data_IF_523081782556
#
_entry.id   IF_523081782556
#
_cell.length_a   1.000
_cell.length_b   1.000
_cell.length_c   1.000
_cell.angle_alpha   90.00
_cell.angle_beta   90.00
_cell.angle_gamma   90.00
#
_symmetry.space_group_name_H-M   'P 1'
#
loop_
_entity.id
_entity.type
_entity.pdbx_description
1 polymer ?
#
# COMPACT_ATOMS: atom_id res chain seq x y z
N UNK A 1 13.92 2.71 45.69
CA UNK A 1 12.84 1.65 45.37
C UNK A 1 12.48 1.79 43.75
N UNK A 2 12.91 1.24 42.53
CA UNK A 2 12.15 1.85 41.27
C UNK A 2 10.71 1.11 40.71
N UNK A 3 10.11 1.95 40.58
CA UNK A 3 8.45 1.67 40.50
C UNK A 3 8.00 0.61 39.69
N UNK A 4 6.79 -0.45 40.32
CA UNK A 4 7.01 -1.39 40.63
C UNK A 4 5.79 -2.47 39.40
N UNK A 5 5.76 -1.35 38.36
CA UNK A 5 3.96 -1.14 37.43
C UNK A 5 4.51 -0.21 36.05
N UNK A 6 5.14 -0.98 35.32
CA UNK A 6 5.82 -0.63 34.00
C UNK A 6 5.40 -2.15 33.00
N UNK A 7 4.26 -2.31 32.70
CA UNK A 7 3.71 -3.25 31.58
C UNK A 7 4.59 -2.64 30.02
N UNK A 8 5.38 -3.75 29.89
CA UNK A 8 6.28 -3.34 28.26
C UNK A 8 5.48 -3.15 27.72
N UNK A 9 5.42 -1.89 26.71
CA UNK A 9 4.86 -1.29 26.08
C UNK A 9 5.06 -1.92 24.49
N UNK A 10 4.04 -2.37 23.99
CA UNK A 10 4.04 -3.25 22.45
C UNK A 10 3.50 -2.02 21.46
N UNK A 11 4.22 -1.97 20.06
CA UNK A 11 3.91 -1.04 19.35
C UNK A 11 4.08 -1.88 18.16
N UNK A 12 2.74 -2.34 17.52
CA UNK A 12 2.67 -3.17 16.26
C UNK A 12 2.89 -2.09 15.23
N UNK A 13 4.07 -2.82 14.24
CA UNK A 13 4.48 -2.37 13.21
C UNK A 13 4.54 -3.32 12.13
N UNK A 14 5.23 -2.97 10.73
CA UNK A 14 5.21 -3.87 9.73
C UNK A 14 6.32 -4.02 9.09
N UNK A 15 7.16 -5.38 8.78
CA UNK A 15 8.01 -5.60 7.80
C UNK A 15 7.96 -4.19 6.59
N UNK A 16 6.98 -3.62 6.25
CA UNK A 16 6.98 -2.28 4.87
C UNK A 16 8.01 -1.44 5.67
N UNK A 17 8.19 -1.29 7.32
CA UNK A 17 8.91 -0.36 7.98
C UNK A 17 10.50 -0.41 7.42
N UNK A 18 10.71 -1.62 8.10
CA UNK A 18 11.91 -1.46 7.16
C UNK A 18 12.58 -2.17 5.49
N UNK A 19 11.58 -2.55 4.59
CA UNK A 19 11.61 -3.04 3.76
C UNK A 19 11.62 -2.23 2.46
N UNK A 20 10.60 -1.47 3.13
CA UNK A 20 9.74 -0.22 2.41
C UNK A 20 9.12 -1.15 1.25
N UNK A 21 7.68 -0.67 1.34
CA UNK A 21 7.49 -0.92 -0.01
C UNK A 21 6.42 0.53 -0.80
N UNK A 22 6.81 -0.27 -2.07
CA UNK A 22 5.95 1.14 -3.10
C UNK A 22 4.29 1.31 -3.19
N UNK A 23 4.41 2.14 -3.55
CA UNK A 23 3.36 2.88 -3.26
C UNK A 23 2.48 3.36 -1.62
N UNK A 24 3.20 2.76 -0.44
CA UNK A 24 2.84 2.68 0.93
C UNK A 24 3.55 3.67 1.68
N UNK A 25 4.40 4.71 0.92
CA UNK A 25 5.23 5.62 1.87
C UNK A 25 5.06 6.16 3.13
N UNK A 26 3.81 6.42 3.31
CA UNK A 26 2.60 7.19 3.94
C UNK A 26 3.26 5.75 5.19
N UNK A 27 2.18 4.63 4.87
CA UNK A 27 2.34 3.26 5.93
C UNK A 27 4.01 2.79 6.14
N UNK A 28 4.59 2.96 5.61
CA UNK A 28 6.17 2.64 6.14
C UNK A 28 6.52 3.55 6.73
N UNK A 29 6.31 5.00 6.25
CA UNK A 29 6.89 6.23 7.93
C UNK A 29 6.02 6.03 9.14
N UNK A 30 5.18 5.88 9.03
CA UNK A 30 4.41 5.20 10.24
C UNK A 30 4.64 4.29 11.01
N UNK A 31 4.83 3.16 10.27
CA UNK A 31 5.21 2.01 11.29
C UNK A 31 6.82 2.54 11.90
N UNK A 32 7.41 3.12 11.17
CA UNK A 32 8.89 3.24 11.29
C UNK A 32 9.26 4.37 12.34
N UNK A 33 8.26 5.32 12.46
CA UNK A 33 7.76 6.07 13.85
C UNK A 33 7.89 5.16 14.88
N UNK A 34 6.63 4.35 14.78
CA UNK A 34 6.86 2.99 16.12
C UNK A 34 8.03 2.34 16.43
N UNK A 35 8.68 2.10 15.30
CA UNK A 35 10.11 1.06 15.48
C UNK A 35 11.15 1.96 16.34
N UNK A 36 10.91 3.55 16.21
CA UNK A 36 12.36 4.24 16.55
C UNK A 36 11.42 4.92 17.96
N UNK A 37 10.46 5.15 18.29
CA UNK A 37 9.30 5.27 19.67
C UNK A 37 9.55 4.28 20.48
N UNK A 38 9.95 2.97 19.93
CA UNK A 38 9.92 1.83 21.20
C UNK A 38 11.49 2.11 21.41
N UNK A 39 12.48 2.09 20.72
CA UNK A 39 13.59 2.29 20.90
C UNK A 39 13.80 3.88 21.80
N UNK A 40 13.35 5.24 21.16
CA UNK A 40 13.27 5.88 22.18
C UNK A 40 12.93 5.46 23.53
N UNK A 41 11.98 4.56 23.96
CA UNK A 41 11.48 4.46 25.16
C UNK A 41 12.36 4.13 26.10
N UNK A 42 13.30 2.55 25.50
CA UNK A 42 14.11 1.91 25.52
C UNK A 42 15.67 2.64 25.98
N UNK A 43 15.83 4.39 25.33
CA UNK A 43 16.96 4.62 25.87
C UNK A 43 16.37 5.23 27.40
N UNK A 44 15.03 5.82 27.49
CA UNK A 44 14.83 6.48 28.59
C UNK A 44 14.59 5.34 29.64
N UNK A 45 15.28 4.33 29.65
CA UNK A 45 14.90 2.86 30.68
C UNK A 45 13.65 2.57 30.73
N UNK A 46 12.97 2.89 30.11
CA UNK A 46 11.36 2.29 29.86
C UNK A 46 11.76 0.72 29.04
N UNK A 47 10.60 -0.33 29.54
CA UNK A 47 10.83 -1.50 28.89
C UNK A 47 9.69 -0.74 27.60
N UNK A 48 9.80 -1.44 26.41
CA UNK A 48 9.23 -1.09 25.40
C UNK A 48 9.44 -1.85 24.05
N UNK A 49 8.96 -2.17 23.12
CA UNK A 49 9.02 -3.41 21.77
C UNK A 49 8.21 -2.81 20.88
N UNK A 50 8.91 -2.67 19.93
CA UNK A 50 8.17 -2.47 18.34
C UNK A 50 8.13 -3.98 17.98
N UNK A 51 7.36 -4.48 16.66
CA UNK A 51 6.80 -6.03 16.23
C UNK A 51 6.40 -5.87 14.86
N UNK A 52 7.57 -5.64 14.05
CA UNK A 52 7.16 -5.73 12.50
C UNK A 52 6.69 -6.61 12.17
N UNK A 53 5.76 -7.03 12.10
CA UNK A 53 4.92 -7.55 11.33
C UNK A 53 4.84 -8.68 9.62
N UNK A 54 4.94 -9.79 9.58
CA UNK A 54 4.99 -9.89 8.19
C UNK A 54 3.27 -9.81 7.48
N UNK A 55 3.22 -10.53 6.76
CA UNK A 55 1.88 -10.65 5.67
C UNK A 55 1.31 -11.47 6.90
N UNK A 56 -0.05 -11.49 7.25
CA UNK A 56 -1.26 -11.69 8.10
C UNK A 56 -2.18 -12.52 6.82
N UNK A 57 -2.37 -13.41 6.51
CA UNK A 57 -3.17 -14.07 4.96
C UNK A 57 -4.77 -14.16 5.89
N UNK A 58 -4.89 -14.57 6.94
CA UNK A 58 -5.91 -14.86 7.89
C UNK A 58 -7.12 -14.08 8.59
N UNK A 59 -6.50 -12.64 7.95
CA UNK A 59 -6.99 -11.52 9.35
C UNK A 59 -6.88 -10.18 8.39
N UNK A 60 -7.41 -9.40 7.68
CA UNK A 60 -8.07 -7.98 6.92
C UNK A 60 -7.42 -8.29 5.57
N UNK A 61 -7.05 -7.16 4.80
CA UNK A 61 -7.30 -7.06 3.28
C UNK A 61 -6.63 -8.65 2.72
N UNK A 62 -5.78 -8.97 2.85
CA UNK A 62 -5.22 -10.05 2.08
C UNK A 62 -5.74 -11.39 2.35
N UNK A 63 -7.09 -11.66 3.03
CA UNK A 63 -7.38 -12.68 2.62
C UNK A 63 -8.92 -12.34 2.08
N UNK A 64 -9.30 -11.48 1.80
CA UNK A 64 -10.42 -11.24 0.93
C UNK A 64 -9.83 -11.15 -0.62
N UNK A 65 -8.47 -11.19 -0.45
CA UNK A 65 -7.93 -10.56 -2.12
C UNK A 65 -6.74 -11.97 -2.03
N UNK A 66 -6.73 -13.18 -2.02
CA UNK A 66 -5.25 -14.15 -2.17
C UNK A 66 -4.53 -13.80 -3.39
N UNK A 67 -5.13 -13.58 -4.40
CA UNK A 67 -4.23 -12.93 -5.35
C UNK A 67 -2.71 -12.08 -5.38
N UNK A 68 -3.64 -10.75 -4.25
CA UNK A 68 -2.17 -10.25 -4.20
C UNK A 68 -0.84 -10.57 -3.40
N UNK A 69 -1.63 -12.23 -2.27
CA UNK A 69 -0.28 -12.25 -1.78
C UNK A 69 0.56 -12.70 -2.23
N UNK A 70 0.56 -13.06 -3.88
CA UNK A 70 2.07 -13.47 -4.15
C UNK A 70 2.39 -12.72 -4.10
N UNK A 71 2.72 -11.24 -4.32
CA UNK A 71 3.22 -10.10 -4.57
C UNK A 71 4.72 -9.74 -3.43
N UNK A 72 4.04 -10.20 -2.43
CA UNK A 72 4.75 -10.48 -0.73
C UNK A 72 5.76 -11.44 -0.90
N UNK A 73 5.22 -12.29 -1.03
CA UNK A 73 5.69 -13.61 -1.12
C UNK A 73 6.98 -13.75 -2.32
N UNK A 74 7.23 -12.99 -3.05
CA UNK A 74 8.58 -12.72 -3.98
C UNK A 74 9.61 -11.82 -3.53
N UNK A 75 9.12 -10.71 -2.49
CA UNK A 75 9.59 -10.21 -2.24
C UNK A 75 10.60 -10.48 -1.00
N UNK A 76 10.12 -11.57 -0.71
CA UNK A 76 10.84 -12.45 0.92
C UNK A 76 10.01 -12.35 2.03
N UNK A 77 8.64 -11.63 1.91
CA UNK A 77 7.60 -11.23 3.30
C UNK A 77 6.92 -12.55 3.29
N UNK A 78 7.00 -13.74 4.12
CA UNK A 78 6.28 -14.40 4.61
C UNK A 78 4.81 -14.46 5.43
N UNK A 79 4.28 -15.07 5.02
CA UNK A 79 3.09 -14.99 6.33
C UNK A 79 3.05 -16.02 7.13
N UNK A 80 2.67 -15.16 8.33
CA UNK A 80 2.13 -15.38 9.92
C UNK A 80 1.18 -15.62 9.71
N UNK A 81 0.71 -16.63 10.28
CA UNK A 81 -0.83 -17.43 10.71
C UNK A 81 -1.02 -16.52 12.41
N UNK A 82 -2.48 -16.72 12.38
CA UNK A 82 -3.16 -16.13 13.71
C UNK A 82 -1.80 -16.73 15.34
N UNK A 83 -1.87 -18.11 15.49
CA UNK A 83 -1.12 -18.69 16.26
C UNK A 83 -0.24 -18.24 16.79
N UNK A 84 0.91 -18.15 15.58
CA UNK A 84 2.11 -16.97 15.27
C UNK A 84 2.12 -15.91 15.84
N UNK A 85 1.32 -15.05 15.25
CA UNK A 85 0.72 -13.72 16.10
C UNK A 85 0.79 -13.79 17.24
N UNK A 86 -0.08 -14.14 18.38
CA UNK A 86 -0.48 -14.57 19.56
C UNK A 86 1.02 -15.03 20.13
N UNK A 87 2.06 -16.08 20.01
CA UNK A 87 2.78 -16.73 20.48
C UNK A 87 3.72 -15.58 20.29
N UNK A 88 3.89 -14.71 18.97
CA UNK A 88 5.13 -13.59 19.00
C UNK A 88 4.83 -12.37 20.05
N UNK A 89 3.45 -12.19 20.06
CA UNK A 89 3.07 -11.02 20.82
C UNK A 89 3.26 -11.44 22.44
N UNK A 90 3.22 -12.47 22.79
CA UNK A 90 3.13 -13.17 24.44
C UNK A 90 4.79 -13.44 24.51
N UNK A 91 5.41 -13.62 23.77
CA UNK A 91 6.96 -13.56 23.97
C UNK A 91 7.68 -12.34 23.82
N UNK A 92 7.11 -11.19 22.89
CA UNK A 92 7.21 -10.14 23.57
C UNK A 92 6.90 -9.34 24.55
N UNK A 93 6.00 -10.14 25.04
CA UNK A 93 5.32 -9.26 26.50
C UNK A 93 6.18 -9.65 27.44
N UNK A 94 6.39 -11.04 27.58
CA UNK A 94 7.40 -12.26 28.32
C UNK A 94 8.54 -11.87 28.91
N UNK A 95 9.35 -11.46 27.93
CA UNK A 95 10.60 -11.39 28.31
C UNK A 95 11.12 -9.70 27.67
N UNK A 96 11.72 -9.18 28.76
CA UNK A 96 12.92 -8.26 28.36
C UNK A 96 13.91 -8.92 27.70
N UNK A 97 13.68 -8.26 26.36
CA UNK A 97 14.92 -8.78 25.22
C UNK A 97 16.13 -7.47 25.37
N UNK A 98 17.12 -8.32 26.61
CA UNK A 98 18.37 -7.34 26.55
C UNK A 98 19.12 -8.25 26.03
N UNK A 99 19.08 -8.40 24.54
CA UNK A 99 19.81 -9.15 23.60
C UNK A 99 21.27 -8.13 23.35
N UNK A 100 22.27 -8.37 23.51
CA UNK A 100 23.96 -7.88 22.85
C UNK A 100 23.69 -7.70 21.45
N UNK A 101 22.86 -6.19 21.29
CA UNK A 101 23.03 -5.77 19.57
C UNK A 101 24.04 -5.34 19.35
N UNK A 102 24.57 -5.53 18.11
CA UNK A 102 26.00 -4.70 17.13
C UNK A 102 25.66 -3.45 17.45
N UNK A 103 24.05 -3.06 17.35
CA UNK A 103 24.13 -1.11 17.46
C UNK A 103 23.54 -0.58 18.54
N UNK A 104 23.72 -1.26 19.77
CA UNK A 104 23.70 -0.72 21.28
C UNK A 104 22.67 -1.58 22.11
N UNK A 105 22.14 -1.56 23.12
CA UNK A 105 21.25 -2.21 23.93
C UNK A 105 19.60 -1.85 23.48
N UNK A 106 19.60 -0.44 23.06
CA UNK A 106 18.56 0.15 22.94
C UNK A 106 17.93 -0.24 21.44
N UNK A 107 18.64 -1.14 20.62
CA UNK A 107 18.48 -1.41 18.97
C UNK A 107 17.53 -3.22 19.47
N UNK A 108 17.65 -3.32 20.61
CA UNK A 108 16.96 -4.48 20.74
C UNK A 108 15.22 -4.47 21.10
N UNK A 109 14.72 -3.43 21.39
CA UNK A 109 13.43 -3.02 21.06
C UNK A 109 12.76 -3.28 19.66
N UNK A 110 13.41 -3.82 18.98
CA UNK A 110 12.56 -4.08 16.97
C UNK A 110 12.48 -5.85 17.39
N UNK A 111 11.18 -6.19 17.25
CA UNK A 111 11.33 -7.94 16.38
C UNK A 111 11.17 -7.47 14.98
N UNK A 112 11.61 -8.20 14.01
CA UNK A 112 11.27 -7.97 12.88
C UNK A 112 10.55 -9.80 12.40
N UNK A 113 9.62 -9.85 12.12
CA UNK A 113 9.06 -11.40 11.66
C UNK A 113 8.48 -11.10 10.27
N UNK A 114 7.93 -12.92 9.50
CA UNK A 114 7.51 -12.77 8.39
C UNK A 114 8.48 -12.30 7.19
N UNK A 115 10.00 -12.53 7.08
CA UNK A 115 10.54 -11.91 6.83
C UNK A 115 11.91 -13.35 6.55
N UNK A 116 12.46 -13.36 5.32
CA UNK A 116 12.94 -14.53 4.86
C UNK A 116 14.35 -13.90 5.17
N UNK A 117 15.13 -13.94 5.56
CA UNK A 117 16.37 -13.60 6.23
C UNK A 117 17.64 -13.62 4.86
N UNK A 118 17.45 -15.04 4.44
CA UNK A 118 18.64 -15.02 3.22
C UNK A 118 18.48 -14.37 1.82
N UNK A 119 17.26 -14.65 1.63
CA UNK A 119 16.58 -13.90 0.20
C UNK A 119 16.42 -12.51 -0.03
N UNK A 120 16.64 -11.58 1.40
CA UNK A 120 16.34 -10.33 1.53
C UNK A 120 17.73 -10.19 1.47
N UNK A 121 18.85 -10.50 1.97
CA UNK A 121 20.32 -9.97 2.23
C UNK A 121 20.20 -10.49 0.32
N UNK A 122 20.21 -11.32 -0.15
CA UNK A 122 20.98 -11.42 -1.87
C UNK A 122 19.93 -10.60 -2.69
N UNK A 123 18.86 -10.75 -2.11
CA UNK A 123 18.33 -9.03 -3.09
C UNK A 123 18.96 -7.87 -2.57
N UNK A 124 19.58 -7.44 -1.39
CA UNK A 124 19.92 -6.48 -1.39
C UNK A 124 21.35 -6.18 -2.08
N UNK A 125 21.93 -7.50 -2.30
CA UNK A 125 23.09 -7.27 -2.54
C UNK A 125 23.27 -7.30 -4.01
N UNK A 126 22.82 -7.54 -4.76
CA UNK A 126 21.76 -7.50 -5.87
C UNK A 126 21.38 -6.17 -6.39
N UNK A 127 21.27 -4.91 -5.81
CA UNK A 127 21.24 -4.13 -5.74
C UNK A 127 19.34 -3.52 -6.38
N UNK A 128 19.16 -2.60 -6.25
CA UNK A 128 17.90 -2.37 -7.20
C UNK A 128 18.13 -2.08 -8.45
N UNK A 129 18.18 -3.34 -9.26
CA UNK A 129 17.82 -3.09 -10.75
C UNK A 129 16.31 -2.49 -11.57
N UNK A 130 16.26 -1.66 -11.62
CA UNK A 130 15.53 -0.57 -12.44
C UNK A 130 13.88 -0.43 -11.98
N UNK A 131 13.84 -0.09 -10.97
CA UNK A 131 13.09 0.43 -10.48
C UNK A 131 12.34 1.44 -11.41
N UNK A 132 13.02 1.96 -12.47
CA UNK A 132 12.87 2.89 -13.63
C UNK A 132 12.31 1.86 -14.60
N UNK A 133 12.62 0.50 -14.75
CA UNK A 133 11.73 -0.26 -15.88
C UNK A 133 9.87 -0.45 -15.65
N UNK A 134 9.78 -0.69 -14.44
CA UNK A 134 8.23 -0.78 -14.32
C UNK A 134 7.20 0.65 -14.53
N UNK A 135 7.89 1.45 -14.30
CA UNK A 135 7.81 3.05 -14.90
C UNK A 135 7.92 3.56 -16.21
N UNK A 136 9.26 2.81 -17.05
CA UNK A 136 9.30 3.25 -17.98
C UNK A 136 8.37 1.71 -19.70
N UNK A 137 8.02 0.62 -18.68
CA UNK A 137 7.14 -0.17 -19.38
C UNK A 137 5.69 0.46 -19.46
N UNK A 138 5.25 1.14 -18.60
CA UNK A 138 3.79 1.81 -18.65
C UNK A 138 3.85 2.81 -19.74
N UNK A 139 5.30 3.84 -19.42
CA UNK A 139 5.24 4.95 -20.58
C UNK A 139 5.46 4.64 -21.93
N UNK A 140 5.79 3.09 -22.39
CA UNK A 140 5.98 2.42 -23.28
C UNK A 140 4.84 2.26 -24.29
N UNK A 141 3.62 1.65 -23.28
CA UNK A 141 2.42 1.11 -23.68
C UNK A 141 1.28 2.37 -24.41
N UNK A 142 1.44 3.39 -24.78
CA UNK A 142 0.77 3.74 -25.48
C UNK A 142 0.10 5.30 -24.28
N UNK A 143 -0.68 6.09 -24.39
CA UNK A 143 -1.53 7.31 -23.20
C UNK A 143 -2.78 6.23 -22.63
N UNK A 144 -3.02 4.88 -22.84
CA UNK A 144 -3.76 4.34 -22.31
C UNK A 144 -3.44 2.62 -21.85
N UNK A 145 -4.01 2.70 -20.48
CA UNK A 145 -3.83 1.51 -19.89
C UNK A 145 -4.03 0.06 -20.58
N UNK A 146 -3.32 -0.79 -20.42
CA UNK A 146 -3.35 -1.96 -21.35
C UNK A 146 -4.88 -2.74 -21.26
N UNK A 147 -5.73 -2.35 -20.41
CA UNK A 147 -6.69 -2.98 -19.82
C UNK A 147 -7.69 -1.94 -20.82
N UNK A 148 -7.80 -0.45 -20.72
CA UNK A 148 -8.38 0.09 -21.57
C UNK A 148 -8.17 -0.37 -22.94
N UNK A 149 -7.06 -0.41 -23.73
CA UNK A 149 -7.05 -0.50 -25.01
C UNK A 149 -7.43 -1.85 -25.31
N UNK A 150 -7.22 -3.19 -24.20
CA UNK A 150 -7.82 -4.62 -24.22
C UNK A 150 -9.34 -4.63 -24.61
N UNK A 151 -10.33 -3.76 -23.73
CA UNK A 151 -11.21 -3.96 -23.98
C UNK A 151 -11.65 -2.73 -25.27
N UNK A 152 -11.25 -2.24 -25.85
CA UNK A 152 -12.06 -1.19 -27.03
C UNK A 152 -11.42 -1.98 -28.25
N UNK A 153 -10.02 -3.14 -28.00
CA UNK A 153 -9.73 -4.25 -29.30
C UNK A 153 -10.58 -5.62 -29.35
N UNK A 154 -10.81 -5.65 -28.05
CA UNK A 154 -11.66 -7.29 -28.12
C UNK A 154 -12.96 -7.44 -27.98
N UNK A 155 -13.75 -5.92 -27.31
CA UNK A 155 -14.97 -6.09 -27.18
C UNK A 155 -15.72 -4.91 -27.78
N UNK A 156 -15.07 -4.04 -28.97
CA UNK A 156 -15.82 -3.60 -29.12
C UNK A 156 -16.10 -2.16 -28.31
N UNK A 157 -16.11 -2.04 -27.32
CA UNK A 157 -16.40 -0.82 -26.38
C UNK A 157 -15.89 0.00 -26.74
N UNK A 158 -16.67 1.61 -26.53
CA UNK A 158 -16.11 3.06 -26.99
C UNK A 158 -15.34 3.31 -25.33
N UNK A 159 -14.61 4.42 -26.12
CA UNK A 159 -13.43 4.85 -24.78
C UNK A 159 -13.81 5.11 -24.03
N UNK A 160 -14.77 5.74 -23.97
CA UNK A 160 -16.02 6.10 -22.72
C UNK A 160 -16.35 4.55 -21.24
N UNK A 161 -16.45 3.81 -22.14
CA UNK A 161 -17.02 2.54 -21.96
C UNK A 161 -15.74 1.84 -20.75
N UNK A 162 -14.52 1.69 -21.97
CA UNK A 162 -13.55 0.97 -21.06
C UNK A 162 -12.77 2.06 -20.24
N UNK A 163 -12.93 3.06 -20.33
CA UNK A 163 -12.56 4.39 -19.09
C UNK A 163 -13.15 3.92 -17.76
N UNK A 164 -14.33 4.22 -18.04
CA UNK A 164 -15.47 4.06 -17.44
C UNK A 164 -15.28 2.85 -16.01
N UNK A 165 -15.19 1.86 -17.09
CA UNK A 165 -14.71 0.47 -16.30
C UNK A 165 -13.51 0.05 -15.37
N UNK A 166 -12.17 0.58 -15.96
CA UNK A 166 -11.34 0.48 -15.42
C UNK A 166 -11.08 1.56 -14.30
N UNK A 167 -11.86 2.75 -14.51
CA UNK A 167 -12.02 3.93 -13.15
C UNK A 167 -13.10 3.31 -12.04
N UNK A 168 -14.49 2.28 -12.48
CA UNK A 168 -14.89 1.87 -12.17
C UNK A 168 -14.42 0.91 -10.14
N UNK A 169 -13.64 0.13 -11.71
CA UNK A 169 -13.01 -1.14 -10.50
C UNK A 169 -11.64 -0.75 -9.87
N UNK A 170 -10.98 0.44 -10.42
CA UNK A 170 -9.98 0.59 -9.34
C UNK A 170 -10.83 1.84 -7.86
N UNK A 171 -11.67 2.25 -8.43
CA UNK A 171 -11.99 2.91 -6.95
C UNK A 171 -12.87 1.67 -6.35
N UNK A 172 -13.55 0.65 -6.98
CA UNK A 172 -13.96 -0.04 -5.97
C UNK A 172 -13.32 -1.16 -4.98
N UNK A 173 -11.43 -1.00 -5.83
CA UNK A 173 -10.65 -1.55 -4.65
C UNK A 173 -10.45 -0.90 -4.04
N UNK A 174 -10.11 0.60 -3.91
CA UNK A 174 -9.90 1.57 -2.89
C UNK A 174 -10.89 1.85 -2.04
N UNK A 175 -11.99 1.43 -2.12
CA UNK A 175 -13.07 1.36 -1.17
C UNK A 175 -13.30 0.39 -0.95
N UNK A 176 -12.55 -0.64 -1.00
CA UNK A 176 -12.99 -2.10 -0.81
C UNK A 176 -14.47 -2.46 -0.67
N UNK A 177 -15.13 -2.36 -1.86
CA UNK A 177 -16.30 -2.53 -2.19
C UNK A 177 -16.31 -3.31 -3.29
N UNK A 178 -17.40 -3.99 -3.67
CA UNK A 178 -17.71 -5.06 -5.04
C UNK A 178 -17.85 -4.30 -5.86
N UNK A 179 -17.45 -3.89 -6.87
CA UNK A 179 -17.65 -3.27 -8.46
C UNK A 179 -19.26 -3.20 -8.37
N UNK A 180 -20.10 -4.28 -8.02
CA UNK A 180 -21.52 -4.50 -8.68
C UNK A 180 -22.12 -3.58 -7.36
N UNK A 181 -21.50 -2.77 -6.46
CA UNK A 181 -22.12 -1.90 -5.66
C UNK A 181 -21.43 -0.63 -5.66
N UNK A 182 -20.90 -0.30 -6.62
CA UNK A 182 -19.97 0.82 -7.14
C UNK A 182 -21.36 1.45 -8.08
N UNK A 183 -22.04 2.31 -7.89
CA UNK A 183 -23.04 3.08 -8.81
C UNK A 183 -22.19 3.79 -9.35
N UNK A 184 -21.76 4.32 -10.75
CA UNK A 184 -21.12 4.84 -11.51
C UNK A 184 -21.45 6.63 -11.15
N UNK A 185 -22.53 6.77 -10.96
CA UNK A 185 -23.33 8.24 -11.01
C UNK A 185 -23.55 8.59 -9.62
N UNK A 186 -23.17 7.90 -8.31
CA UNK A 186 -23.07 8.43 -6.74
C UNK A 186 -22.01 9.14 -6.48
N UNK A 187 -22.35 10.24 -5.90
CA UNK A 187 -20.57 10.61 -5.43
C UNK A 187 -19.85 10.05 -4.42
N UNK A 188 -18.60 10.34 -4.88
CA UNK A 188 -17.81 9.45 -4.46
C UNK A 188 -17.25 9.60 -2.56
N UNK A 189 -18.08 10.63 -2.62
CA UNK A 189 -18.08 10.92 -0.46
C UNK A 189 -19.02 10.07 0.09
N UNK A 190 -19.77 8.90 -0.83
CA UNK A 190 -20.73 8.46 -0.26
C UNK A 190 -20.00 6.54 0.12
N UNK A 191 -19.08 6.60 -0.69
CA UNK A 191 -18.73 5.15 -0.60
C UNK A 191 -17.31 5.45 0.67
N UNK A 192 -17.41 6.89 0.98
CA UNK A 192 -15.40 6.59 1.93
C UNK A 192 -14.35 7.43 1.64
N UNK A 193 -14.60 7.91 0.47
CA UNK A 193 -13.54 8.69 -0.08
C UNK A 193 -12.91 9.64 0.85
N UNK A 194 -11.92 9.96 1.73
CA UNK A 194 -11.03 10.81 2.56
C UNK A 194 -9.82 11.58 1.82
N UNK A 195 -9.61 12.12 2.49
CA UNK A 195 -8.16 12.53 2.16
C UNK A 195 -7.34 11.66 1.56
N UNK A 196 -6.82 10.51 2.48
CA UNK A 196 -6.22 9.52 2.00
C UNK A 196 -6.19 8.58 0.93
N UNK A 197 -7.46 8.40 0.67
CA UNK A 197 -7.78 7.70 -0.67
C UNK A 197 -7.90 8.40 -1.80
N UNK A 198 -8.22 9.91 -1.19
CA UNK A 198 -8.36 10.66 -2.64
C UNK A 198 -7.16 11.17 -3.08
N UNK A 199 -5.69 11.37 -2.14
CA UNK A 199 -4.81 11.42 -2.67
C UNK A 199 -3.55 9.95 -3.49
N UNK A 200 -3.99 9.21 -2.73
CA UNK A 200 -4.08 7.45 -3.73
C UNK A 200 -4.48 7.84 -5.03
N UNK A 201 -5.80 8.08 -5.20
CA UNK A 201 -6.62 8.29 -6.68
C UNK A 201 -6.21 9.19 -7.12
N UNK A 202 -5.40 10.25 -7.03
CA UNK A 202 -5.16 11.47 -7.66
C UNK A 202 -3.75 10.72 -8.32
N UNK A 203 -2.70 10.02 -7.60
CA UNK A 203 -1.64 10.03 -7.94
C UNK A 203 -2.00 8.77 -9.17
N UNK A 204 -2.77 7.79 -8.85
CA UNK A 204 -3.21 6.92 -9.63
C UNK A 204 -3.53 7.43 -10.85
N UNK A 205 -3.89 8.42 -10.92
CA UNK A 205 -4.79 8.93 -12.25
C UNK A 205 -3.93 9.33 -13.30
N UNK A 206 -2.86 10.39 -12.63
CA UNK A 206 -1.57 10.41 -13.23
C UNK A 206 -0.80 9.39 -14.26
N UNK A 207 -0.79 8.25 -13.41
CA UNK A 207 0.00 7.42 -13.23
C UNK A 207 -0.44 6.83 -14.63
N UNK A 208 -2.00 6.72 -14.75
CA UNK A 208 -2.75 5.45 -15.46
C UNK A 208 -2.68 6.68 -16.95
N UNK A 209 -3.23 7.97 -17.12
CA UNK A 209 -3.96 8.57 -18.06
C UNK A 209 -3.58 9.55 -18.17
N UNK A 210 -1.69 10.04 -17.22
CA UNK A 210 -1.31 11.44 -17.34
C UNK A 210 -2.57 12.58 -16.98
N UNK A 211 -3.42 12.31 -16.57
CA UNK A 211 -4.67 13.40 -15.97
C UNK A 211 -4.09 14.05 -14.88
N UNK A 212 -4.08 14.97 -14.87
CA UNK A 212 -4.33 15.57 -13.23
C UNK A 212 -5.37 16.19 -12.58
N UNK A 213 -5.63 15.40 -11.59
CA UNK A 213 -7.08 15.31 -10.72
C UNK A 213 -6.54 15.85 -9.50
N UNK A 214 -7.02 17.28 -8.81
CA UNK A 214 -7.30 17.77 -7.59
C UNK A 214 -7.94 16.88 -6.50
N UNK A 215 -7.31 16.84 -5.82
CA UNK A 215 -7.81 15.77 -4.57
C UNK A 215 -8.93 16.44 -3.85
N UNK A 216 -9.03 18.05 -3.79
CA UNK A 216 -10.30 18.53 -3.10
C UNK A 216 -11.38 18.69 -3.97
N UNK A 217 -11.19 18.22 -5.26
CA UNK A 217 -12.37 18.23 -6.38
C UNK A 217 -12.94 16.83 -5.89
N UNK A 218 -12.27 15.70 -5.83
CA UNK A 218 -12.52 14.07 -5.57
C UNK A 218 -13.35 13.99 -4.00
N UNK A 219 -13.28 15.04 -3.05
CA UNK A 219 -13.53 15.23 -1.85
C UNK A 219 -15.37 15.91 -2.24
N UNK A 220 -15.21 16.70 -2.98
CA UNK A 220 -16.55 17.29 -3.48
C UNK A 220 -17.82 16.28 -3.09
N UNK A 221 -18.80 17.03 -3.22
CA UNK A 221 -20.51 15.84 -3.10
C UNK A 221 -20.67 15.75 -4.52
N UNK A 222 -19.88 16.41 -5.65
CA UNK A 222 -20.30 16.65 -7.04
C UNK A 222 -19.88 15.51 -7.99
N UNK A 223 -18.85 15.08 -7.75
CA UNK A 223 -17.35 14.24 -8.21
C UNK A 223 -18.37 12.56 -7.63
N UNK A 224 -18.50 12.40 -9.25
CA UNK A 224 -19.01 11.21 -9.55
C UNK A 224 -17.72 10.08 -10.44
N UNK A 225 -17.56 8.78 -10.31
CA UNK A 225 -16.73 7.48 -10.88
C UNK A 225 -17.06 8.16 -12.75
N UNK A 226 -18.21 8.28 -13.19
CA UNK A 226 -18.80 8.60 -14.02
C UNK A 226 -17.95 10.01 -14.33
N UNK A 227 -18.26 11.20 -13.74
CA UNK A 227 -17.82 12.32 -14.35
C UNK A 227 -16.21 12.27 -14.18
N UNK A 228 -15.51 11.44 -13.65
CA UNK A 228 -14.12 11.83 -13.84
C UNK A 228 -14.02 11.02 -15.11
N UNK A 229 -14.31 9.46 -15.33
CA UNK A 229 -14.62 8.63 -16.78
C UNK A 229 -14.31 9.74 -17.86
N UNK A 230 -15.75 10.42 -17.90
CA UNK A 230 -16.08 11.51 -19.07
C UNK A 230 -14.97 12.50 -19.00
N UNK A 231 -14.31 12.91 -17.68
CA UNK A 231 -13.24 13.85 -18.39
C UNK A 231 -11.72 13.46 -18.65
N UNK A 232 -11.37 12.10 -18.36
CA UNK A 232 -10.28 11.61 -18.86
C UNK A 232 -10.84 11.08 -20.16
N UNK A 233 -11.83 11.01 -20.33
CA UNK A 233 -12.47 9.99 -22.00
C UNK A 233 -11.71 11.34 -22.98
N UNK A 234 -12.43 12.21 -22.57
CA UNK A 234 -12.52 13.24 -23.26
C UNK A 234 -10.74 14.32 -23.51
N UNK A 235 -9.81 13.83 -22.57
CA UNK A 235 -9.04 14.81 -22.38
C UNK A 235 -7.66 13.39 -23.65
N UNK A 236 -7.84 12.66 -22.77
CA UNK A 236 -7.40 11.60 -24.10
C UNK A 236 -7.36 11.91 -25.45
N UNK A 237 -9.23 11.66 -25.92
CA UNK A 237 -9.75 11.80 -27.56
C UNK A 237 -8.74 13.37 -27.97
N UNK A 238 -8.67 14.50 -27.41
CA UNK A 238 -8.32 15.70 -27.57
C UNK A 238 -6.30 15.78 -27.70
N UNK A 239 -5.63 14.89 -26.93
CA UNK A 239 -4.54 14.52 -27.05
C UNK A 239 -4.16 13.90 -27.99
N UNK A 240 -5.30 12.77 -28.37
CA UNK A 240 -4.75 11.95 -29.80
C UNK A 240 -5.24 12.57 -31.13
N UNK A 241 -5.91 13.71 -30.77
CA UNK A 241 -6.50 14.29 -32.37
C UNK A 241 -5.11 15.86 -32.25
N UNK A 242 -4.44 16.08 -31.28
CA UNK A 242 -3.26 16.71 -31.12
C UNK A 242 -2.17 16.26 -31.89
N UNK A 243 -1.95 14.78 -32.03
CA UNK A 243 -0.55 14.00 -32.08
C UNK A 243 -0.56 14.35 -33.73
N UNK A 244 -1.80 14.16 -34.81
CA UNK A 244 -1.92 14.19 -36.11
C UNK A 244 -2.05 15.31 -36.65
N UNK A 245 -1.65 16.54 -36.74
CA UNK A 245 -1.47 17.52 -37.16
C UNK A 245 0.06 17.66 -37.07
#
# INVERSE_FOLDING_TARGET
MPNKYWHTAIDPSSVSASVGTATESNYCAGNHFLDLLARYRRAQGRPAMAIGFGMIPEIGYLHDNPEIGALPLRKGIQAINEDEFLQITDLALSQPLDMPHVWGTAAAGHVLKGLEPFGFIELRRQGFDDADNTLKQQAQNGDLPAEVASSMDNEGATLEEAVLRHVTARFANLVLTPVDKVPPQKPLTEFGMDSMIAAEFCTWFFQAFRYDVLSLELLSKTVTVASLAAMVAADISARGQATLT
#
